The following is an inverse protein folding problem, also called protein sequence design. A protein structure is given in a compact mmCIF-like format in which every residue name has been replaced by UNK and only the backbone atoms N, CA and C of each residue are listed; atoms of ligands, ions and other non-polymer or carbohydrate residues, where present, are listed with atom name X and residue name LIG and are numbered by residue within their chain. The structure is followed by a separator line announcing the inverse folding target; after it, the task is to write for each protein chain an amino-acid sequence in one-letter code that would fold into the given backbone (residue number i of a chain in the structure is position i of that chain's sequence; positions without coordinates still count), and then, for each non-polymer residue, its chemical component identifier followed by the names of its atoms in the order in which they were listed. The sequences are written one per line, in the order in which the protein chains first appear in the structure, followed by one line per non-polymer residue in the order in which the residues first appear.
data_IF_167644014462
#
_entry.id   IF_167644014462
#
_cell.length_a   1.000
_cell.length_b   1.000
_cell.length_c   1.000
_cell.angle_alpha   90.00
_cell.angle_beta   90.00
_cell.angle_gamma   90.00
#
_symmetry.space_group_name_H-M   'P 1'
#
loop_
_entity.id
_entity.type
_entity.pdbx_description
1 polymer ?
#
# COMPACT_ATOMS: atom_id res chain seq x y z
N UNK A 1 14.94 -5.67 -3.03
CA UNK A 1 13.84 -5.65 -2.46
C UNK A 1 13.11 -6.83 -2.78
N UNK A 2 12.00 -7.55 -1.50
CA UNK A 2 11.82 -9.04 -2.11
C UNK A 2 10.69 -8.84 -2.93
N UNK A 3 10.63 -9.85 -3.49
CA UNK A 3 9.02 -9.85 -5.15
C UNK A 3 8.03 -9.56 -3.78
N UNK A 4 7.42 -10.24 -3.19
CA UNK A 4 6.25 -9.58 -2.69
C UNK A 4 5.63 -8.47 -2.22
N UNK A 5 7.08 -8.07 -1.41
CA UNK A 5 6.82 -6.52 -0.91
C UNK A 5 7.03 -5.94 -2.32
N UNK A 6 7.75 -5.85 -3.40
CA UNK A 6 7.47 -5.31 -4.74
C UNK A 6 6.35 -5.08 -4.98
N UNK A 7 5.27 -6.18 -5.41
CA UNK A 7 4.16 -6.78 -5.71
C UNK A 7 3.17 -5.89 -5.22
N UNK A 8 3.11 -5.81 -3.74
CA UNK A 8 2.13 -5.08 -2.64
C UNK A 8 2.60 -3.83 -3.01
N UNK A 9 3.40 -2.87 -3.05
CA UNK A 9 3.81 -1.56 -3.28
C UNK A 9 3.54 -1.13 -4.47
N UNK A 10 3.69 -2.08 -5.71
CA UNK A 10 2.95 -1.72 -7.19
C UNK A 10 1.49 -1.18 -7.06
N UNK A 11 1.37 -2.58 -6.61
CA UNK A 11 -0.71 -2.50 -6.09
C UNK A 11 -1.08 -1.38 -5.47
N UNK A 12 -0.72 -1.05 -4.60
CA UNK A 12 -0.76 0.48 -3.87
C UNK A 12 -0.34 1.78 -4.57
N UNK A 13 0.48 1.53 -5.27
CA UNK A 13 0.79 2.85 -5.95
C UNK A 13 -0.03 2.84 -7.17
N UNK A 14 -0.51 1.87 -8.18
CA UNK A 14 -1.54 2.29 -8.82
C UNK A 14 -2.97 2.25 -8.14
N UNK A 15 -3.30 1.94 -7.05
CA UNK A 15 -4.44 2.48 -6.32
C UNK A 15 -4.23 3.80 -6.11
N UNK A 16 -2.79 4.31 -5.53
CA UNK A 16 -2.76 5.73 -4.87
C UNK A 16 -2.48 6.92 -5.80
N UNK A 17 -2.69 6.53 -7.43
CA UNK A 17 -2.62 6.72 -8.50
C UNK A 17 -3.74 7.75 -8.52
N UNK A 18 -4.84 6.78 -8.69
CA UNK A 18 -6.22 7.06 -8.81
C UNK A 18 -6.34 7.54 -7.54
N UNK A 19 -6.56 7.40 -6.30
CA UNK A 19 -7.24 7.37 -4.95
C UNK A 19 -6.68 8.44 -4.14
N UNK A 20 -5.08 8.45 -4.31
CA UNK A 20 -4.43 9.22 -3.52
C UNK A 20 -4.55 10.83 -3.63
N UNK A 21 -5.43 11.76 -4.45
CA UNK A 21 -5.65 13.18 -4.47
C UNK A 21 -6.94 13.39 -3.34
N UNK A 22 -7.69 12.48 -3.34
CA UNK A 22 -8.52 12.48 -2.47
C UNK A 22 -8.19 12.00 -0.78
N UNK A 23 -7.29 10.92 -0.71
CA UNK A 23 -6.88 10.76 0.04
C UNK A 23 -6.07 11.41 0.72
N UNK A 24 -5.22 12.37 0.10
CA UNK A 24 -4.66 13.92 0.85
C UNK A 24 -5.87 14.85 0.93
N UNK A 25 -6.53 15.20 0.64
CA UNK A 25 -7.63 16.05 1.27
C UNK A 25 -8.43 15.73 2.12
N UNK A 26 -8.59 14.33 2.38
CA UNK A 26 -9.10 13.90 3.13
C UNK A 26 -8.64 14.03 4.95
N UNK A 27 -7.08 13.78 4.65
CA UNK A 27 -5.89 13.91 5.33
C UNK A 27 -5.57 15.57 6.04
N UNK A 28 -5.88 16.50 4.99
CA UNK A 28 -5.43 17.16 5.53
C UNK A 28 -6.73 18.53 5.98
N UNK A 29 -7.69 17.94 5.56
CA UNK A 29 -9.18 18.01 6.19
C UNK A 29 -9.38 17.57 7.94
N UNK A 30 -8.94 16.06 8.30
CA UNK A 30 -8.99 15.57 9.50
C UNK A 30 -8.08 16.06 10.28
N UNK A 31 -6.61 16.72 9.75
CA UNK A 31 -5.43 16.78 10.41
C UNK A 31 -4.86 15.34 10.73
N UNK A 32 -5.27 14.04 10.22
CA UNK A 32 -4.43 13.37 10.25
C UNK A 32 -3.19 13.01 9.12
N UNK A 33 -2.31 12.20 9.89
CA UNK A 33 -0.82 11.49 8.95
C UNK A 33 -0.79 10.39 8.57
N UNK A 34 -1.63 9.70 8.79
CA UNK A 34 -1.76 8.36 8.44
C UNK A 34 -3.21 7.80 7.95
N UNK A 35 -3.60 6.95 6.55
CA UNK A 35 -5.06 6.44 6.41
C UNK A 35 -4.64 4.94 6.34
N UNK A 36 -5.71 4.33 7.13
CA UNK A 36 -6.00 3.05 6.80
C UNK A 36 -6.75 2.50 5.44
N UNK A 37 -5.94 1.34 4.80
CA UNK A 37 -6.56 1.22 3.69
C UNK A 37 -6.80 -0.68 3.68
N UNK A 38 -7.73 -1.12 3.38
CA UNK A 38 -8.08 -2.18 3.24
C UNK A 38 -7.38 -3.39 2.22
N UNK A 39 -6.69 -3.80 2.20
CA UNK A 39 -5.93 -4.64 1.10
C UNK A 39 -6.78 -5.16 0.09
N UNK A 40 -8.41 -5.50 0.70
CA UNK A 40 -9.37 -5.53 -0.49
C UNK A 40 -9.66 -4.08 -2.05
N UNK A 41 -8.89 -3.23 -1.44
CA UNK A 41 -9.12 -2.38 -1.73
C UNK A 41 -7.89 -2.03 -3.07
N UNK A 42 -6.92 -2.96 -3.15
CA UNK A 42 -5.93 -3.35 -3.73
C UNK A 42 -6.14 -4.29 -5.21
N UNK A 43 -7.13 -5.10 -4.84
CA UNK A 43 -7.05 -6.31 -5.82
C UNK A 43 -7.48 -5.46 -7.03
N UNK A 44 -8.22 -4.70 -8.00
CA UNK A 44 -8.57 -4.57 -9.03
C UNK A 44 -7.44 -3.44 -9.51
N UNK A 45 -6.09 -3.29 -8.64
CA UNK A 45 -5.00 -2.66 -8.88
C UNK A 45 -3.67 -3.16 -9.08
N UNK A 46 -3.73 -4.87 -8.57
CA UNK A 46 -2.62 -5.48 -8.39
C UNK A 46 -2.83 -6.80 -10.36
N UNK A 47 -1.21 -6.30 -10.25
CA UNK A 47 -0.86 -7.33 -11.42
C UNK A 47 -0.24 -8.81 -11.22
N UNK A 48 -0.84 -9.59 -11.93
CA UNK A 48 -0.10 -10.76 -10.99
C UNK A 48 1.51 -10.71 -11.64
N UNK A 49 2.35 -11.76 -10.71
CA UNK A 49 3.92 -11.93 -11.43
C UNK A 49 3.99 -13.80 -11.37
N UNK A 50 5.03 -13.92 -11.36
CA UNK A 50 5.55 -15.09 -11.91
C UNK A 50 5.46 -16.27 -10.81
N UNK A 51 4.96 -15.29 -9.50
CA UNK A 51 5.20 -16.13 -8.15
C UNK A 51 4.00 -16.04 -7.64
N UNK A 52 2.78 -14.86 -8.13
CA UNK A 52 1.71 -14.49 -7.23
C UNK A 52 0.48 -14.22 -8.17
N UNK A 53 -0.24 -14.96 -8.11
CA UNK A 53 -1.62 -14.80 -8.86
C UNK A 53 -2.63 -13.20 -7.94
N UNK A 54 -2.60 -13.62 -7.02
CA UNK A 54 -3.47 -12.43 -6.56
C UNK A 54 -2.64 -11.90 -5.10
N UNK A 55 -3.61 -10.84 -4.42
CA UNK A 55 -2.50 -10.04 -3.42
C UNK A 55 -2.92 -10.83 -2.62
N UNK A 56 -3.54 -11.77 -1.98
CA UNK A 56 -3.74 -12.67 -0.99
C UNK A 56 -2.60 -13.41 -0.92
N UNK A 57 -1.88 -14.08 -1.93
CA UNK A 57 -0.81 -15.18 -2.15
C UNK A 57 0.55 -14.04 -1.89
N UNK A 58 0.79 -12.78 -1.90
CA UNK A 58 2.06 -11.97 -1.66
C UNK A 58 1.73 -11.37 -0.05
N UNK A 59 0.52 -11.69 0.30
CA UNK A 59 -0.02 -11.00 1.71
C UNK A 59 0.69 -12.36 2.54
N UNK A 60 0.31 -13.52 2.07
CA UNK A 60 0.80 -15.08 2.94
C UNK A 60 2.15 -14.80 3.13
N UNK A 61 2.99 -14.94 1.90
CA UNK A 61 4.15 -14.66 1.61
C UNK A 61 4.78 -13.29 2.88
N UNK A 62 4.28 -12.19 2.54
CA UNK A 62 5.37 -10.95 3.75
C UNK A 62 4.97 -11.83 5.08
N UNK A 63 4.11 -12.06 5.28
CA UNK A 63 3.86 -12.92 7.25
C UNK A 63 4.43 -14.01 7.20
N UNK A 64 4.49 -15.09 6.17
CA UNK A 64 4.88 -16.21 6.79
C UNK A 64 6.68 -15.79 6.90
N UNK A 65 7.18 -15.30 5.55
CA UNK A 65 8.63 -15.02 5.79
C UNK A 65 8.92 -13.83 6.83
N UNK A 66 8.09 -13.01 7.59
CA UNK A 66 8.27 -11.91 8.41
C UNK A 66 8.66 -10.48 7.37
N UNK A 67 8.14 -10.49 6.47
CA UNK A 67 8.92 -9.73 5.14
C UNK A 67 8.83 -7.93 5.90
N UNK A 68 7.92 -7.92 6.78
CA UNK A 68 7.06 -6.90 7.27
C UNK A 68 8.11 -5.72 7.21
N UNK A 69 8.68 -5.50 7.92
CA UNK A 69 10.15 -4.70 7.98
C UNK A 69 10.76 -4.35 6.27
N UNK A 70 10.29 -4.50 5.56
CA UNK A 70 10.39 -4.21 3.88
C UNK A 70 9.11 -2.89 3.78
N UNK A 71 8.13 -3.14 4.08
CA UNK A 71 7.05 -2.01 4.12
C UNK A 71 7.56 -0.72 5.19
N UNK A 72 7.41 -0.99 6.23
CA UNK A 72 7.98 0.27 7.33
C UNK A 72 9.20 0.91 6.61
N UNK A 73 10.00 0.73 6.04
CA UNK A 73 11.17 1.31 5.49
C UNK A 73 10.47 2.31 4.33
N UNK A 74 9.26 2.27 3.83
CA UNK A 74 8.44 3.37 3.13
C UNK A 74 7.65 3.97 4.18
N UNK A 75 7.43 3.92 5.38
CA UNK A 75 6.33 4.26 6.47
C UNK A 75 5.26 3.36 5.98
N UNK A 76 4.67 2.35 5.61
CA UNK A 76 3.57 1.53 5.68
C UNK A 76 3.44 0.32 6.72
N UNK A 77 2.71 0.32 7.57
CA UNK A 77 2.92 -0.85 8.20
C UNK A 77 1.50 -1.65 7.56
N UNK A 78 1.65 -2.85 7.74
CA UNK A 78 0.27 -3.99 7.77
C UNK A 78 -0.32 -4.12 8.60
N UNK A 79 -1.59 -3.95 9.40
CA UNK A 79 -2.65 -4.19 10.52
C UNK A 79 -3.29 -4.87 10.23
N UNK A 80 -3.51 -6.27 11.01
CA UNK A 80 -4.39 -7.19 11.35
C UNK A 80 -5.77 -6.71 11.88
N UNK A 81 -6.64 -6.32 11.96
CA UNK A 81 -8.02 -6.44 12.90
C UNK A 81 -9.05 -6.89 12.87
N UNK A 82 -9.78 -7.39 13.33
CA UNK A 82 -11.22 -7.90 13.05
C UNK A 82 -11.35 -8.37 11.71
N UNK A 83 -10.68 -9.48 11.46
CA UNK A 83 -10.35 -10.19 10.35
C UNK A 83 -10.34 -9.53 9.15
N UNK A 84 -9.77 -8.60 9.35
CA UNK A 84 -9.67 -7.43 8.00
C UNK A 84 -7.86 -6.92 8.12
N UNK A 85 -7.75 -7.06 6.97
CA UNK A 85 -5.92 -6.56 6.86
C UNK A 85 -6.06 -5.36 6.23
N UNK A 86 -5.36 -4.61 6.62
CA UNK A 86 -4.92 -2.55 6.01
C UNK A 86 -3.55 -2.45 6.10
N UNK A 87 -3.18 -1.79 5.19
CA UNK A 87 -2.06 -0.79 5.21
C UNK A 87 -2.33 0.66 5.77
N UNK A 88 -1.95 0.59 6.84
CA UNK A 88 -1.65 1.79 7.24
C UNK A 88 -0.25 2.92 6.61
N UNK A 89 -0.84 3.85 5.81
CA UNK A 89 0.44 4.45 5.09
C UNK A 89 -0.07 6.05 5.88
N UNK A 90 1.43 6.35 5.38
CA UNK A 90 1.63 7.48 6.28
C UNK A 90 1.50 8.89 4.46
N UNK A 91 0.89 10.16 5.22
CA UNK A 91 0.26 10.91 4.71
C UNK A 91 1.59 11.53 3.43
N UNK A 92 2.96 11.55 4.04
CA UNK A 92 3.66 11.93 3.43
C UNK A 92 4.45 10.62 2.10
N UNK A 93 4.29 9.17 2.25
CA UNK A 93 4.32 8.49 1.26
C UNK A 93 3.52 8.77 0.20
N UNK A 94 2.33 8.75 0.51
CA UNK A 94 0.88 9.43 -0.93
C UNK A 94 1.54 10.71 -1.39
N UNK A 95 1.86 11.53 -0.89
CA UNK A 95 2.88 12.55 -1.47
C UNK A 95 3.83 13.11 -2.06
N UNK A 96 4.83 12.43 -1.86
CA UNK A 96 5.99 11.38 -2.22
C UNK A 96 5.79 11.23 -3.98
N UNK A 97 4.76 10.27 -4.17
CA UNK A 97 4.02 8.94 -5.36
C UNK A 97 3.68 9.95 -6.18
N UNK A 98 2.48 11.05 -5.39
CA UNK A 98 1.89 12.31 -6.44
C UNK A 98 2.79 12.83 -7.26
N UNK A 99 4.10 13.45 -6.14
CA UNK A 99 4.79 14.70 -6.28
C UNK A 99 5.59 13.94 -7.91
N UNK A 100 6.12 12.87 -8.14
CA UNK A 100 6.71 11.44 -8.62
C UNK A 100 6.05 11.82 -10.07
N UNK A 101 4.59 11.75 -9.64
CA UNK A 101 3.82 11.72 -10.68
C UNK A 101 3.73 12.53 -11.90
N UNK A 102 3.74 14.31 -11.31
CA UNK A 102 3.59 15.56 -12.04
C UNK A 102 4.73 15.96 -12.15
N UNK A 103 5.82 15.09 -12.45
CA UNK A 103 7.45 16.07 -12.67
C UNK A 103 7.84 15.17 -14.17
N UNK A 104 6.91 14.68 -15.08
CA UNK A 104 6.45 14.51 -15.99
C UNK A 104 5.38 15.23 -17.03
#
# INVERSE_FOLDING_TARGET
MEEAVAALLNALNEYLKVQGPRIISVLEITGQDRIRIEVRALYRYFEPTENFEKVSDVLREIIDKKLHGGLEKYGINLVAENDTLSLEVSKNYVKKLLNNLSSF
#
